data_IF_774800538173
#
_entry.id   IF_774800538173
#
_cell.length_a   1.000
_cell.length_b   1.000
_cell.length_c   1.000
_cell.angle_alpha   90.00
_cell.angle_beta   90.00
_cell.angle_gamma   90.00
#
_symmetry.space_group_name_H-M   'P 1'
#
loop_
_entity.id
_entity.type
_entity.pdbx_description
1 polymer ?
#
# COMPACT_ATOMS: atom_id res chain seq x y z
N UNK A 1 1.38 16.67 5.36
CA UNK A 1 1.00 15.70 4.76
C UNK A 1 1.82 15.53 4.06
N UNK A 2 2.50 16.28 3.31
CA UNK A 2 3.60 15.40 1.90
C UNK A 2 4.92 16.70 1.47
N UNK A 3 5.87 16.42 1.31
CA UNK A 3 6.58 17.39 0.27
C UNK A 3 7.04 16.28 -0.50
N UNK A 4 7.87 17.41 -1.51
CA UNK A 4 8.93 16.59 -2.55
C UNK A 4 10.40 16.73 -2.07
N UNK A 5 10.95 15.76 -2.06
CA UNK A 5 12.34 15.57 -1.43
C UNK A 5 13.20 15.22 -2.60
N UNK A 6 14.38 15.77 -2.82
CA UNK A 6 15.53 15.20 -3.93
C UNK A 6 15.60 14.02 -4.55
N UNK A 7 14.58 12.70 -3.69
CA UNK A 7 14.89 11.46 -4.26
C UNK A 7 13.76 11.11 -4.43
N UNK A 8 12.62 11.77 -3.87
CA UNK A 8 10.96 11.07 -4.24
C UNK A 8 10.00 12.08 -3.64
N UNK A 9 8.89 11.52 -3.56
CA UNK A 9 8.11 11.68 -2.68
C UNK A 9 7.94 11.66 -0.66
N UNK A 10 7.87 12.62 -0.16
CA UNK A 10 7.75 12.37 1.10
C UNK A 10 6.35 12.29 2.01
N UNK A 11 6.01 11.32 2.18
CA UNK A 11 4.69 10.78 2.76
C UNK A 11 5.02 11.11 4.45
N UNK A 12 4.17 11.83 5.27
CA UNK A 12 4.47 11.81 7.25
C UNK A 12 3.48 10.98 7.60
N UNK A 13 4.27 10.06 8.08
CA UNK A 13 3.73 9.39 9.16
C UNK A 13 2.28 10.33 9.92
N UNK A 14 1.17 10.09 10.16
CA UNK A 14 0.33 10.30 10.46
C UNK A 14 -0.03 9.11 11.30
N UNK A 15 -1.36 9.74 12.42
CA UNK A 15 -1.98 8.64 13.14
C UNK A 15 -3.44 8.48 12.65
N UNK A 16 -3.66 9.31 11.60
CA UNK A 16 -4.94 9.50 10.86
C UNK A 16 -4.82 8.32 10.07
N UNK A 17 -5.94 7.09 9.83
CA UNK A 17 -5.92 6.13 8.90
C UNK A 17 -6.58 6.60 7.94
N UNK A 18 -7.04 5.46 7.17
CA UNK A 18 -7.81 5.64 5.83
C UNK A 18 -9.58 5.79 6.17
N UNK A 19 -9.23 5.29 7.64
CA UNK A 19 -10.97 4.66 8.07
C UNK A 19 -11.85 6.06 8.80
N UNK A 20 -10.72 7.37 8.90
CA UNK A 20 -11.42 8.28 9.72
C UNK A 20 -11.51 9.62 8.71
N UNK A 21 -12.85 9.78 8.99
CA UNK A 21 -13.56 11.31 7.94
C UNK A 21 -12.29 12.77 8.52
N UNK A 22 -10.96 12.32 8.82
CA UNK A 22 -10.08 13.43 8.72
C UNK A 22 -8.71 13.27 7.65
N UNK A 23 -7.83 13.22 7.94
CA UNK A 23 -6.55 14.06 6.94
C UNK A 23 -5.24 12.80 6.81
N UNK A 24 -5.37 11.90 6.19
CA UNK A 24 -4.36 10.42 6.48
C UNK A 24 -3.42 11.24 5.23
N UNK A 25 -1.89 10.61 5.67
CA UNK A 25 -1.13 10.62 4.62
C UNK A 25 -1.14 9.73 3.10
N UNK A 26 -2.30 10.10 2.32
CA UNK A 26 -2.72 9.58 1.44
C UNK A 26 -2.42 10.71 0.11
N UNK A 27 -1.85 10.34 -1.35
CA UNK A 27 -1.80 11.08 -2.50
C UNK A 27 -1.23 9.67 -3.25
N UNK A 28 -2.83 10.50 -4.21
CA UNK A 28 -3.23 9.55 -4.87
C UNK A 28 -4.20 9.58 -6.29
N UNK A 29 -4.22 9.40 -7.79
CA UNK A 29 -5.23 9.39 -8.53
C UNK A 29 -6.50 8.66 -8.76
N UNK A 30 -7.44 9.12 -9.62
CA UNK A 30 -8.34 8.13 -9.86
C UNK A 30 -8.11 7.14 -11.03
N UNK A 31 -8.82 5.99 -10.34
CA UNK A 31 -8.61 4.74 -11.46
C UNK A 31 -9.48 5.10 -12.48
N UNK A 32 -8.77 5.04 -13.69
CA UNK A 32 -9.68 4.83 -15.14
C UNK A 32 -9.87 4.04 -15.63
N UNK A 33 -9.40 2.77 -15.34
CA UNK A 33 -9.55 1.65 -16.38
C UNK A 33 -9.64 0.18 -15.60
N UNK A 34 -10.99 -0.81 -15.80
CA UNK A 34 -11.12 -1.45 -15.16
C UNK A 34 -9.44 -2.88 -15.26
N UNK A 35 -8.99 -2.73 -16.31
CA UNK A 35 -7.77 -3.44 -16.39
C UNK A 35 -6.57 -2.45 -16.03
N UNK A 36 -6.20 -2.76 -15.08
CA UNK A 36 -4.35 -1.98 -14.65
C UNK A 36 -3.68 -2.15 -13.58
N UNK A 37 -2.52 -1.81 -13.91
CA UNK A 37 -1.76 -1.86 -12.79
C UNK A 37 -0.97 -0.90 -12.41
N UNK A 38 -1.28 -0.94 -10.94
CA UNK A 38 -0.71 0.28 -10.39
C UNK A 38 0.60 -0.19 -9.80
N UNK A 39 1.67 0.99 -9.40
CA UNK A 39 3.23 0.04 -8.91
C UNK A 39 3.63 1.32 -8.11
N UNK A 40 4.39 1.14 -6.67
CA UNK A 40 5.13 1.98 -5.96
C UNK A 40 6.86 1.53 -5.50
N UNK A 41 7.68 2.19 -5.58
CA UNK A 41 8.98 1.83 -5.07
C UNK A 41 8.97 2.68 -3.67
N UNK A 42 9.43 2.47 -2.97
CA UNK A 42 9.50 3.15 -1.05
C UNK A 42 11.08 2.57 -0.77
N UNK A 43 11.39 3.33 -0.07
CA UNK A 43 12.53 3.17 0.98
C UNK A 43 11.73 2.21 2.59
N UNK A 44 12.43 1.63 2.38
CA UNK A 44 12.02 0.67 3.99
C UNK A 44 13.08 1.31 5.27
N UNK A 45 13.79 1.95 5.06
CA UNK A 45 14.96 2.16 6.10
C UNK A 45 13.88 2.64 7.62
N UNK A 46 12.96 3.81 7.06
CA UNK A 46 12.14 4.67 8.06
C UNK A 46 11.32 3.85 8.33
N UNK A 47 10.77 2.63 8.17
CA UNK A 47 9.71 1.77 8.85
C UNK A 47 9.98 0.97 9.85
N UNK A 48 10.17 2.09 11.26
CA UNK A 48 10.29 1.39 12.28
C UNK A 48 8.63 0.63 13.04
N UNK A 49 9.02 0.04 14.03
CA UNK A 49 8.08 -1.14 14.64
C UNK A 49 6.37 0.30 14.86
N UNK A 50 5.66 0.15 14.57
CA UNK A 50 4.18 1.12 14.27
C UNK A 50 4.21 1.92 13.01
N UNK A 51 5.24 1.64 12.46
CA UNK A 51 4.89 2.70 11.20
C UNK A 51 4.94 1.59 9.97
N UNK A 52 3.36 2.05 9.07
CA UNK A 52 3.38 1.27 7.91
C UNK A 52 3.40 2.18 6.53
N UNK A 53 3.97 1.20 5.35
CA UNK A 53 3.29 2.97 4.50
C UNK A 53 3.69 1.33 3.24
N UNK A 54 2.79 2.12 1.82
CA UNK A 54 2.88 1.44 0.72
C UNK A 54 1.58 2.02 0.01
N UNK A 55 0.61 1.20 -0.26
CA UNK A 55 -0.48 1.57 -1.57
C UNK A 55 -2.01 1.10 -1.27
N UNK A 56 -2.63 2.26 -1.59
CA UNK A 56 -3.88 1.58 -1.07
C UNK A 56 -4.86 2.01 -2.21
N UNK A 57 -5.79 1.15 -2.63
CA UNK A 57 -6.94 1.53 -3.66
C UNK A 57 -8.78 1.86 -2.97
N UNK A 58 -8.68 2.98 -3.05
CA UNK A 58 -9.55 3.62 -1.99
C UNK A 58 -11.11 3.87 -2.54
N UNK A 59 -12.20 3.29 -2.56
CA UNK A 59 -13.32 3.86 -2.75
C UNK A 59 -13.96 4.94 -1.10
N UNK A 60 -13.59 4.89 0.11
CA UNK A 60 -14.11 5.72 1.07
C UNK A 60 -13.36 5.11 2.27
N UNK A 61 -13.65 5.83 3.34
CA UNK A 61 -13.21 5.62 4.61
C UNK A 61 -13.84 3.74 4.84
N UNK A 62 -15.02 3.47 4.74
CA UNK A 62 -15.04 2.56 5.06
C UNK A 62 -14.85 0.88 4.14
N UNK A 63 -14.85 1.65 2.88
CA UNK A 63 -14.25 0.57 1.89
C UNK A 63 -12.76 1.03 0.65
N UNK A 64 -11.80 -0.23 1.56
CA UNK A 64 -10.59 0.53 0.39
C UNK A 64 -9.59 -1.27 0.32
N UNK A 65 -8.76 -1.21 -0.38
CA UNK A 65 -7.79 -2.31 -0.57
C UNK A 65 -6.54 -1.72 -0.07
N UNK A 66 -5.36 -2.23 0.77
CA UNK A 66 -4.31 -1.68 1.24
C UNK A 66 -3.44 -2.84 1.01
N UNK A 67 -2.32 -2.59 0.50
CA UNK A 67 -0.91 -3.51 1.15
C UNK A 67 -0.02 -2.49 1.31
N UNK A 68 0.46 -2.79 2.75
CA UNK A 68 1.22 -2.55 3.83
C UNK A 68 2.59 -2.98 3.94
N UNK A 69 4.07 -2.46 3.99
CA UNK A 69 4.94 -2.94 4.22
C UNK A 69 5.20 -2.13 5.55
N UNK A 70 5.21 -2.94 6.61
CA UNK A 70 5.44 -3.15 7.94
C UNK A 70 6.47 -3.64 8.88
N UNK A 71 7.14 -3.67 10.50
CA UNK A 71 7.81 -4.51 10.95
C UNK A 71 6.96 -4.20 12.20
N UNK A 72 7.05 -5.56 12.16
CA UNK A 72 7.10 -6.25 13.88
C UNK A 72 7.82 -6.08 14.69
N UNK A 73 7.60 -7.00 15.96
CA UNK A 73 8.76 -6.17 17.31
C UNK A 73 10.09 -7.81 17.09
N UNK A 74 11.14 -6.71 16.07
CA UNK A 74 12.34 -7.04 16.13
C UNK A 74 12.93 -8.12 14.86
N UNK A 75 12.55 -7.15 13.19
CA UNK A 75 13.62 -7.14 12.56
C UNK A 75 12.78 -6.89 11.23
N UNK A 76 12.21 -8.02 11.09
CA UNK A 76 12.06 -8.61 9.79
C UNK A 76 10.55 -7.60 8.97
N UNK A 77 11.20 -7.31 7.78
CA UNK A 77 10.50 -6.78 6.86
C UNK A 77 9.15 -7.23 6.34
N UNK A 78 7.79 -7.15 6.97
CA UNK A 78 6.06 -7.79 6.28
C UNK A 78 6.05 -7.28 5.43
N UNK A 79 5.02 -7.47 4.22
CA UNK A 79 4.18 -7.51 3.39
C UNK A 79 2.75 -7.97 3.86
N UNK A 80 1.63 -7.11 4.26
CA UNK A 80 0.50 -7.07 4.52
C UNK A 80 -0.78 -6.30 3.47
N UNK A 81 -1.67 -7.57 2.72
CA UNK A 81 -2.94 -7.15 2.12
C UNK A 81 -3.82 -7.02 3.46
N UNK A 82 -4.73 -5.76 3.23
CA UNK A 82 -5.24 -5.53 4.30
C UNK A 82 -6.76 -5.26 3.41
N UNK A 83 -8.35 -5.20 3.50
CA UNK A 83 -9.42 -5.54 2.78
C UNK A 83 -10.20 -4.61 4.08
N UNK A 84 -10.48 -3.79 3.66
CA UNK A 84 -11.46 -2.88 4.47
C UNK A 84 -12.83 -3.21 4.17
N UNK A 85 -13.94 -3.79 4.67
CA UNK A 85 -15.23 -4.04 4.30
C UNK A 85 -16.06 -3.26 5.44
N UNK A 86 -16.91 -2.24 5.16
CA UNK A 86 -17.65 -1.79 6.62
C UNK A 86 -16.71 -0.90 7.56
N UNK A 87 -15.55 -0.94 7.21
CA UNK A 87 -14.54 0.33 8.23
C UNK A 87 -14.29 -1.33 8.89
N UNK A 88 -14.57 -2.50 8.70
CA UNK A 88 -13.75 -3.25 9.31
C UNK A 88 -12.64 -4.41 8.53
N UNK A 89 -11.38 -4.09 9.10
CA UNK A 89 -9.96 -4.62 8.61
C UNK A 89 -10.32 -6.08 8.24
N UNK A 90 -9.92 -6.87 7.14
CA UNK A 90 -9.68 -7.76 7.04
C UNK A 90 -7.81 -8.35 6.63
N UNK A 91 -7.12 -9.34 6.84
CA UNK A 91 -5.88 -9.22 6.58
C UNK A 91 -5.84 -10.49 5.99
N UNK A 92 -5.85 -10.28 4.44
CA UNK A 92 -6.26 -10.85 3.59
C UNK A 92 -5.01 -12.22 3.00
N UNK A 93 -3.46 -11.68 3.33
CA UNK A 93 -2.52 -11.64 3.20
C UNK A 93 -1.51 -11.60 3.91
N UNK A 94 -0.50 -12.04 4.62
CA UNK A 94 1.00 -11.64 5.27
C UNK A 94 2.18 -12.24 4.79
N UNK A 95 3.25 -11.89 4.57
CA UNK A 95 4.30 -12.57 3.97
C UNK A 95 5.65 -12.04 4.73
N UNK A 96 6.32 -12.55 5.24
CA UNK A 96 7.63 -12.21 6.15
C UNK A 96 8.65 -12.02 4.77
N UNK A 97 8.55 -10.99 4.47
CA UNK A 97 10.53 -11.05 3.53
C UNK A 97 11.69 -10.98 4.17
N UNK A 98 12.05 -12.52 4.27
CA UNK A 98 13.31 -12.97 4.51
C UNK A 98 14.35 -12.20 3.69
N UNK A 99 15.26 -11.33 4.36
CA UNK A 99 17.01 -10.86 3.50
C UNK A 99 17.42 -12.21 3.35
N UNK A 100 18.39 -12.76 2.77
CA UNK A 100 19.11 -13.92 2.57
C UNK A 100 19.75 -14.87 1.37
N UNK A 101 20.53 -15.19 1.91
CA UNK A 101 21.54 -16.17 0.56
C UNK A 101 22.34 -15.59 -1.04
N UNK A 102 21.23 -14.29 -1.32
CA UNK A 102 22.08 -14.24 -2.65
C UNK A 102 21.69 -13.01 -3.21
N UNK A 103 22.41 -12.13 -2.18
CA UNK A 103 22.09 -10.77 -2.03
C UNK A 103 20.41 -10.14 -1.95
N UNK A 104 19.51 -10.82 -2.06
CA UNK A 104 17.80 -10.46 -1.89
C UNK A 104 18.10 -9.36 -1.01
N UNK A 105 17.55 -8.44 -1.09
CA UNK A 105 17.13 -7.04 -0.14
C UNK A 105 15.89 -6.78 -0.66
N UNK A 106 15.29 -6.19 0.51
CA UNK A 106 13.47 -5.29 0.03
C UNK A 106 13.92 -4.04 0.94
N UNK A 107 15.28 -2.83 0.49
CA UNK A 107 15.51 -1.73 0.74
C UNK A 107 14.68 -0.83 -0.18
N UNK A 108 14.27 -1.35 -0.95
CA UNK A 108 13.65 -0.24 -2.06
C UNK A 108 12.46 -1.19 -3.09
N UNK A 109 11.62 -2.14 -2.53
CA UNK A 109 10.69 -3.52 -2.87
C UNK A 109 9.95 -2.56 -3.85
N UNK A 110 9.42 -2.87 -4.79
CA UNK A 110 8.00 -2.59 -5.83
C UNK A 110 7.19 -3.26 -5.71
N UNK A 111 5.83 -2.39 -5.03
CA UNK A 111 4.43 -3.14 -4.74
C UNK A 111 3.94 -2.62 -5.54
N UNK A 112 3.46 -4.00 -6.24
CA UNK A 112 2.84 -4.04 -7.36
C UNK A 112 1.16 -4.66 -7.18
N UNK A 113 0.27 -3.58 -7.72
CA UNK A 113 -1.05 -3.92 -7.67
C UNK A 113 -1.74 -3.55 -9.08
N UNK A 114 -2.21 -5.22 -9.47
CA UNK A 114 -2.89 -5.01 -10.81
C UNK A 114 -4.74 -5.71 -10.46
N UNK A 115 -5.45 -4.45 -10.98
CA UNK A 115 -6.40 -4.84 -11.10
C UNK A 115 -7.29 -5.43 -12.40
N UNK A 116 -8.18 -6.68 -12.39
CA UNK A 116 -8.73 -7.05 -13.23
C UNK A 116 -10.22 -7.11 -13.34
N UNK A 117 -11.25 -6.17 -13.63
CA UNK A 117 -11.93 -5.76 -12.80
C UNK A 117 -12.64 -5.63 -11.38
N UNK A 118 -13.00 -6.96 -10.81
CA UNK A 118 -13.43 -7.47 -9.48
C UNK A 118 -12.44 -7.94 -8.90
N UNK A 119 -11.19 -8.05 -9.78
CA UNK A 119 -10.07 -8.68 -8.53
C UNK A 119 -8.73 -7.86 -8.67
N UNK A 120 -8.01 -8.18 -7.54
CA UNK A 120 -6.81 -7.58 -7.20
C UNK A 120 -5.68 -8.88 -7.49
N UNK A 121 -4.93 -8.83 -8.30
CA UNK A 121 -3.49 -9.15 -7.45
C UNK A 121 -2.51 -8.28 -6.96
N UNK A 122 -1.56 -9.13 -5.88
CA UNK A 122 -0.82 -8.27 -5.43
C UNK A 122 0.50 -8.92 -5.56
N UNK A 123 1.64 -8.49 -5.79
CA UNK A 123 2.89 -8.96 -5.44
C UNK A 123 4.29 -8.03 -5.21
N UNK A 124 5.22 -8.09 -4.73
CA UNK A 124 6.23 -7.67 -4.63
C UNK A 124 7.81 -7.80 -5.22
N UNK A 125 8.19 -6.97 -6.29
CA UNK A 125 9.68 -7.16 -6.83
C UNK A 125 10.77 -6.56 -5.58
N UNK A 126 11.86 -7.60 -5.53
CA UNK A 126 12.74 -6.85 -4.52
C UNK A 126 13.84 -6.19 -5.13
N UNK A 127 14.45 -5.83 -4.72
CA UNK A 127 15.88 -4.80 -5.28
C UNK A 127 17.04 -5.01 -6.39
N UNK A 128 16.43 -6.42 -6.87
CA UNK A 128 16.88 -7.31 -7.85
C UNK A 128 16.36 -6.93 -9.34
N UNK A 129 15.00 -6.43 -9.00
CA UNK A 129 14.68 -6.76 -10.36
C UNK A 129 13.97 -7.78 -10.75
N UNK A 130 14.05 -8.73 -10.32
CA UNK A 130 13.98 -10.30 -10.84
C UNK A 130 12.86 -11.04 -9.80
N UNK A 131 13.50 -11.02 -8.15
CA UNK A 131 12.91 -12.07 -7.61
C UNK A 131 11.55 -11.46 -7.05
N UNK A 132 10.10 -12.38 -7.26
CA UNK A 132 9.25 -11.81 -6.80
C UNK A 132 8.49 -12.52 -5.17
N UNK A 133 8.17 -12.00 -4.60
CA UNK A 133 7.28 -12.38 -3.57
C UNK A 133 5.56 -12.19 -3.78
N UNK A 134 4.86 -13.38 -4.42
CA UNK A 134 3.12 -12.70 -4.60
C UNK A 134 2.57 -12.91 -3.16
N UNK A 135 1.65 -12.34 -2.60
CA UNK A 135 0.93 -11.59 -1.67
C UNK A 135 -0.07 -12.47 -1.91
N UNK A 136 -0.97 -12.17 -3.21
CA UNK A 136 -2.61 -12.51 -3.16
C UNK A 136 -2.46 -12.73 -4.82
N UNK A 137 -3.28 -13.48 -5.00
CA UNK A 137 -4.17 -13.62 -6.79
C UNK A 137 -5.54 -13.50 -6.54
N UNK A 138 -6.02 -13.14 -7.28
CA UNK A 138 -7.18 -12.80 -7.99
C UNK A 138 -8.22 -12.75 -6.56
N UNK A 139 -8.19 -12.10 -5.77
CA UNK A 139 -8.36 -11.48 -4.32
C UNK A 139 -9.80 -10.43 -4.74
N UNK A 140 -11.09 -11.16 -4.62
CA UNK A 140 -12.14 -10.45 -4.49
C UNK A 140 -12.57 -9.27 -3.87
N UNK A 141 -12.81 -7.72 -5.03
CA UNK A 141 -12.50 -6.94 -4.19
C UNK A 141 -14.07 -6.38 -5.19
N UNK A 142 -15.17 -6.92 -5.18
CA UNK A 142 -16.19 -6.19 -5.41
C UNK A 142 -16.99 -5.28 -4.08
N UNK A 143 -16.79 -5.46 -3.10
CA UNK A 143 -16.96 -4.70 -1.95
C UNK A 143 -16.58 -3.11 -1.91
N UNK A 144 -15.37 -3.29 -2.91
CA UNK A 144 -15.07 -1.48 -3.63
C UNK A 144 -15.40 -0.84 -5.05
N UNK A 145 -16.61 -1.60 -5.44
CA UNK A 145 -17.82 -1.14 -6.35
C UNK A 145 -18.60 -0.04 -5.57
N UNK A 146 -19.26 0.59 -6.43
CA UNK A 146 -20.53 1.71 -6.29
C UNK A 146 -21.80 1.34 -5.84
N UNK A 147 -22.35 -0.16 -6.64
CA UNK A 147 -23.13 -0.28 -6.12
C UNK A 147 -23.13 -1.56 -4.71
N UNK A 148 -22.01 -1.74 -4.26
CA UNK A 148 -21.91 -2.74 -2.71
C UNK A 148 -21.53 -1.22 -1.68
N UNK A 149 -20.33 -0.47 -1.93
CA UNK A 149 -19.86 0.64 -1.03
C UNK A 149 -20.98 1.89 -1.15
N UNK A 150 -21.73 1.85 -2.33
CA UNK A 150 -22.55 3.59 -2.66
C UNK A 150 -21.83 4.64 -2.89
N UNK A 151 -22.30 5.98 -2.43
CA UNK A 151 -21.91 7.16 -2.39
C UNK A 151 -21.99 7.53 -4.08
N UNK A 152 -21.32 8.57 -4.07
CA UNK A 152 -20.64 9.19 -5.64
C UNK A 152 -19.41 9.55 -6.02
N UNK A 153 -18.78 8.64 -5.90
CA UNK A 153 -16.77 8.42 -6.20
C UNK A 153 -16.88 7.20 -6.69
N UNK A 154 -15.59 6.79 -7.27
CA UNK A 154 -14.80 5.88 -7.69
C UNK A 154 -13.99 5.77 -6.98
N UNK A 155 -13.36 4.79 -7.33
CA UNK A 155 -11.99 4.37 -6.38
C UNK A 155 -10.83 5.64 -7.28
N UNK A 156 -9.52 5.66 -6.08
CA UNK A 156 -8.34 6.19 -6.36
C UNK A 156 -7.35 5.07 -5.80
N UNK A 157 -6.28 5.03 -6.66
CA UNK A 157 -5.37 4.17 -6.00
C UNK A 157 -3.81 5.09 -6.07
N UNK A 158 -2.96 4.99 -5.09
CA UNK A 158 -2.15 6.15 -4.76
C UNK A 158 -1.27 5.62 -3.09
N UNK A 159 -0.01 6.16 -2.95
CA UNK A 159 0.83 5.98 -1.50
C UNK A 159 -0.12 6.11 -0.18
N UNK A 160 0.46 5.52 0.41
CA UNK A 160 -0.57 5.46 1.40
C UNK A 160 0.75 5.34 2.86
N UNK A 161 0.74 5.97 3.61
CA UNK A 161 1.63 5.63 4.85
C UNK A 161 1.05 5.84 6.15
N UNK A 162 1.08 5.73 7.45
CA UNK A 162 0.62 6.13 8.67
C UNK A 162 1.44 4.99 9.89
N UNK A 163 1.15 6.02 10.88
CA UNK A 163 2.19 5.37 12.36
C UNK A 163 0.73 5.14 13.39
N UNK A 164 1.31 3.83 14.35
CA UNK A 164 0.42 4.28 15.94
C UNK A 164 0.54 5.40 16.42
N UNK A 165 -0.39 5.67 17.30
CA UNK A 165 -0.23 6.66 18.61
C UNK A 165 1.15 6.36 19.02
N UNK A 166 1.86 7.60 19.33
CA UNK A 166 3.23 7.31 20.36
C UNK A 166 4.57 7.21 19.39
N UNK A 167 4.16 7.21 17.77
CA UNK A 167 5.10 7.11 17.64
C UNK A 167 6.07 8.54 17.22
N UNK A 168 6.70 8.77 16.85
CA UNK A 168 7.82 10.27 16.76
C UNK A 168 7.37 10.23 15.78
N UNK A 169 7.82 11.59 15.14
CA UNK A 169 7.74 12.63 13.35
C UNK A 169 8.50 11.23 12.56
N UNK A 170 8.13 11.17 11.54
CA UNK A 170 9.07 10.61 10.66
C UNK A 170 8.06 11.12 9.07
N UNK A 171 9.05 10.33 8.00
CA UNK A 171 8.81 10.56 7.15
C UNK A 171 8.94 9.17 6.25
N UNK A 172 8.09 8.63 5.12
CA UNK A 172 8.33 7.45 3.96
C UNK A 172 8.58 8.20 2.90
N UNK A 173 9.62 7.85 1.96
CA UNK A 173 10.10 8.18 0.79
C UNK A 173 10.03 7.51 -0.09
N UNK A 174 8.99 7.84 -1.31
CA UNK A 174 8.14 6.92 -2.44
C UNK A 174 9.18 7.61 -3.63
N UNK A 175 9.75 6.38 -4.35
CA UNK A 175 10.85 7.26 -5.41
C UNK A 175 10.00 6.85 -6.47
N UNK A 176 8.97 6.40 -6.87
CA UNK A 176 7.94 6.44 -7.90
C UNK A 176 6.73 5.69 -7.72
N UNK A 177 5.96 6.21 -8.02
CA UNK A 177 4.66 6.23 -8.18
C UNK A 177 3.88 5.76 -9.74
N UNK A 178 3.60 4.71 -10.08
CA UNK A 178 3.02 4.38 -11.72
C UNK A 178 1.71 3.69 -11.71
N UNK A 179 0.90 4.18 -12.58
CA UNK A 179 -0.22 3.79 -13.15
C UNK A 179 0.29 3.32 -15.33
N UNK A 180 -0.68 1.74 -15.41
CA UNK A 180 -0.64 1.45 -16.57
C UNK A 180 -1.72 0.87 -16.70
N UNK A 181 -2.57 1.61 -17.84
CA UNK A 181 -3.77 0.84 -18.47
C UNK A 181 -3.27 -0.36 -19.35
N UNK A 182 -3.40 -1.52 -18.86
CA UNK A 182 -3.29 -2.71 -19.57
C UNK A 182 -4.20 -3.70 -20.69
#
# INVERSE_FOLDING_TARGET
MYALGQEGLELSFRHVTLKEKDSPSYVALRQQHHLFEASVILKTDTLEKGRRAGMALMQSDEYHLRVELCRHDGEALQAEVILCRKGQDTVESSVVLESGALSLTWKEPEVILRVEGLKASVELLADDGVSRSVLCRDLDIRELSTEVAGGFVGCTVGMYAVAEDGCGEGRVCFRRFSYLAL
#
